data_IF_329375110131
#
_entry.id   IF_329375110131
#
_cell.length_a   1.000
_cell.length_b   1.000
_cell.length_c   1.000
_cell.angle_alpha   90.00
_cell.angle_beta   90.00
_cell.angle_gamma   90.00
#
_symmetry.space_group_name_H-M   'P 1'
#
loop_
_entity.id
_entity.type
_entity.pdbx_description
1 polymer ?
#
# COMPACT_ATOMS: atom_id res chain seq x y z
N UNK A 1 10.47 -52.10 31.07
CA UNK A 1 10.97 -51.89 29.41
C UNK A 1 9.60 -50.63 29.07
N UNK A 2 10.78 -49.61 29.01
CA UNK A 2 9.47 -48.26 28.63
C UNK A 2 10.11 -47.91 27.47
N UNK A 3 8.91 -48.07 26.41
CA UNK A 3 8.64 -47.72 25.07
C UNK A 3 7.64 -46.51 24.97
N UNK A 4 8.65 -45.52 24.61
CA UNK A 4 8.29 -43.48 24.53
C UNK A 4 7.94 -43.69 23.06
N UNK A 5 6.51 -43.23 23.23
CA UNK A 5 5.71 -42.89 22.23
C UNK A 5 6.35 -41.39 21.83
N UNK A 6 6.97 -41.53 21.08
CA UNK A 6 7.55 -40.15 19.98
C UNK A 6 7.16 -39.37 18.45
N UNK A 7 6.64 -40.56 17.95
CA UNK A 7 6.40 -40.31 16.53
C UNK A 7 5.24 -39.55 15.85
N UNK A 8 4.08 -38.44 16.47
CA UNK A 8 3.34 -38.28 16.02
C UNK A 8 3.08 -36.45 15.60
N UNK A 9 3.93 -35.94 16.64
CA UNK A 9 4.11 -34.32 16.60
C UNK A 9 5.05 -33.86 15.45
N UNK A 10 6.38 -34.67 15.34
CA UNK A 10 7.16 -34.41 14.26
C UNK A 10 6.60 -34.52 12.98
N UNK A 11 6.10 -35.30 12.72
CA UNK A 11 5.43 -35.41 11.07
C UNK A 11 4.14 -34.33 10.44
N UNK A 12 3.39 -33.79 12.03
CA UNK A 12 2.57 -32.67 11.60
C UNK A 12 3.65 -31.47 11.33
N UNK A 13 4.21 -31.40 12.02
CA UNK A 13 5.43 -30.14 11.85
C UNK A 13 5.83 -30.11 10.72
N UNK A 14 6.39 -30.86 10.13
CA UNK A 14 7.38 -31.40 8.97
C UNK A 14 6.70 -31.03 8.09
N UNK A 15 5.00 -31.16 8.11
CA UNK A 15 3.72 -31.35 7.07
C UNK A 15 3.81 -29.68 6.83
N UNK A 16 3.51 -29.04 7.84
CA UNK A 16 2.88 -27.65 8.01
C UNK A 16 4.64 -27.01 7.31
N UNK A 17 5.07 -27.07 7.68
CA UNK A 17 6.62 -26.46 7.25
C UNK A 17 6.75 -26.64 5.66
N UNK A 18 6.39 -27.94 5.51
CA UNK A 18 6.65 -27.68 4.12
C UNK A 18 5.27 -27.43 2.84
N UNK A 19 4.14 -27.16 3.43
CA UNK A 19 2.95 -26.47 3.05
C UNK A 19 2.74 -25.00 3.54
N UNK A 20 3.87 -24.69 4.35
CA UNK A 20 4.24 -22.96 3.98
C UNK A 20 5.11 -22.33 3.27
N UNK A 21 5.94 -23.04 3.41
CA UNK A 21 7.45 -23.49 2.28
C UNK A 21 6.96 -23.47 1.15
N UNK A 22 5.50 -24.05 0.00
CA UNK A 22 5.48 -24.55 -1.02
C UNK A 22 4.37 -22.98 -0.87
N UNK A 23 3.60 -22.65 -0.66
CA UNK A 23 2.12 -21.42 -0.16
C UNK A 23 3.49 -19.90 -0.40
N UNK A 24 4.76 -20.02 0.43
CA UNK A 24 5.65 -19.12 0.01
C UNK A 24 6.03 -19.28 -1.10
N UNK A 25 6.54 -19.99 -2.18
CA UNK A 25 6.75 -20.28 -3.40
C UNK A 25 6.03 -19.58 -4.50
N UNK A 26 4.50 -20.24 -4.27
CA UNK A 26 3.77 -19.90 -5.09
C UNK A 26 3.34 -18.04 -5.05
N UNK A 27 3.31 -17.82 -3.69
CA UNK A 27 3.33 -15.87 -3.14
C UNK A 27 4.74 -15.11 -4.48
N UNK A 28 5.54 -15.80 -4.13
CA UNK A 28 7.24 -15.26 -4.40
C UNK A 28 6.82 -15.14 -5.96
N UNK A 29 6.64 -16.60 -6.68
CA UNK A 29 6.01 -16.45 -8.07
C UNK A 29 5.44 -15.81 -8.82
N UNK A 30 4.01 -15.16 -7.77
CA UNK A 30 3.29 -14.13 -8.62
C UNK A 30 3.83 -12.78 -8.56
N UNK A 31 4.42 -12.71 -7.11
CA UNK A 31 5.04 -11.53 -6.94
C UNK A 31 6.24 -11.04 -8.25
N UNK A 32 6.70 -12.19 -8.76
CA UNK A 32 7.92 -11.54 -10.22
C UNK A 32 7.12 -12.22 -11.61
N UNK A 33 5.65 -12.31 -11.51
CA UNK A 33 5.02 -12.64 -12.46
C UNK A 33 4.41 -10.98 -12.93
N UNK A 34 4.06 -10.12 -11.83
CA UNK A 34 2.88 -9.06 -12.17
C UNK A 34 4.06 -7.97 -12.81
N UNK A 35 3.96 -7.52 -13.66
CA UNK A 35 4.95 -6.34 -13.90
C UNK A 35 4.03 -4.53 -13.18
N UNK A 36 2.75 -4.56 -12.53
CA UNK A 36 2.89 -3.19 -11.73
C UNK A 36 3.00 -3.79 -10.36
N UNK A 37 3.58 -2.83 -9.69
CA UNK A 37 3.58 -3.21 -8.09
C UNK A 37 1.93 -3.06 -7.35
N UNK A 38 1.16 -1.85 -7.95
CA UNK A 38 0.29 -1.34 -7.32
C UNK A 38 -0.70 -2.59 -7.45
N UNK A 39 -0.81 -3.25 -8.64
CA UNK A 39 -1.49 -4.59 -9.24
C UNK A 39 -0.64 -5.96 -7.99
N UNK A 40 0.63 -5.92 -8.21
CA UNK A 40 1.24 -7.05 -6.83
C UNK A 40 0.50 -6.82 -5.48
N UNK A 41 0.58 -5.64 -5.07
CA UNK A 41 0.19 -4.56 -4.18
C UNK A 41 -1.33 -4.92 -3.55
N UNK A 42 -2.40 -4.58 -4.50
CA UNK A 42 -3.71 -5.12 -4.42
C UNK A 42 -4.26 -6.81 -4.58
N UNK A 43 -3.57 -6.93 -5.03
CA UNK A 43 -3.83 -8.88 -5.60
C UNK A 43 -3.33 -9.82 -5.12
N UNK A 44 -1.95 -9.28 -4.01
CA UNK A 44 -1.42 -10.38 -3.25
C UNK A 44 -1.35 -10.11 -2.15
N UNK A 45 -2.14 -8.78 -1.43
CA UNK A 45 -2.41 -8.51 -0.36
C UNK A 45 -3.26 -9.73 0.24
N UNK A 46 -3.92 -9.83 -0.01
CA UNK A 46 -4.83 -11.45 0.44
C UNK A 46 -4.37 -12.72 0.57
N UNK A 47 -4.01 -12.91 -0.63
CA UNK A 47 -3.01 -14.45 -0.35
C UNK A 47 -1.44 -14.18 0.38
N UNK A 48 -1.08 -13.09 0.78
CA UNK A 48 -0.07 -12.68 1.55
C UNK A 48 -0.29 -13.11 3.31
N UNK A 49 -1.61 -12.22 3.11
CA UNK A 49 -2.64 -12.27 4.69
C UNK A 49 -2.46 -13.90 5.15
N UNK A 50 -3.16 -14.64 3.99
CA UNK A 50 -3.51 -16.32 4.02
C UNK A 50 -2.47 -16.69 4.26
N UNK A 51 -0.95 -16.60 3.87
CA UNK A 51 0.21 -17.35 3.93
C UNK A 51 0.62 -17.28 5.11
N UNK A 52 0.38 -16.46 5.86
CA UNK A 52 0.59 -15.86 7.28
C UNK A 52 -0.16 -15.76 8.75
N UNK A 53 -1.21 -16.67 8.12
CA UNK A 53 -2.28 -16.33 8.72
C UNK A 53 -3.22 -14.81 9.53
N UNK A 54 -2.17 -13.59 8.89
CA UNK A 54 -2.41 -12.80 9.40
C UNK A 54 -3.87 -12.10 8.85
N UNK A 55 -4.67 -11.26 10.09
CA UNK A 55 -5.62 -10.19 9.55
C UNK A 55 -5.46 -9.32 8.65
N UNK A 56 -4.31 -8.94 8.48
CA UNK A 56 -4.26 -7.94 7.82
C UNK A 56 -2.89 -7.48 7.87
N UNK A 57 -2.42 -6.79 6.43
CA UNK A 57 -1.20 -6.23 5.96
C UNK A 57 -0.76 -4.77 5.88
N UNK A 58 0.02 -4.42 6.04
CA UNK A 58 0.44 -3.15 5.54
C UNK A 58 1.88 -3.09 4.62
N UNK A 59 1.88 -2.60 3.68
CA UNK A 59 3.47 -2.79 2.75
C UNK A 59 3.56 -1.17 2.51
N UNK A 60 4.71 -0.65 3.10
CA UNK A 60 5.30 0.94 2.95
C UNK A 60 6.62 0.73 1.99
N UNK A 61 6.59 2.01 0.76
CA UNK A 61 7.66 2.02 0.25
C UNK A 61 8.41 3.24 0.71
N UNK A 62 9.51 3.42 0.69
CA UNK A 62 10.42 4.26 1.08
C UNK A 62 9.95 5.63 0.09
N UNK A 63 10.86 6.80 0.41
CA UNK A 63 10.39 7.50 -0.69
C UNK A 63 11.58 9.10 0.30
N UNK A 64 11.52 10.28 -0.26
CA UNK A 64 12.49 11.12 -0.17
C UNK A 64 14.01 10.44 0.28
N UNK A 65 14.70 9.96 -0.43
CA UNK A 65 15.65 8.84 -0.23
C UNK A 65 15.89 8.28 1.47
N UNK A 66 14.76 7.59 1.26
CA UNK A 66 14.37 6.59 2.81
C UNK A 66 14.34 7.42 3.82
N UNK A 67 13.98 8.72 4.17
CA UNK A 67 13.45 9.81 5.01
C UNK A 67 12.11 9.52 5.62
N UNK A 68 11.79 8.80 4.51
CA UNK A 68 9.93 8.47 4.84
C UNK A 68 9.95 7.45 3.80
N UNK A 69 8.58 6.94 4.93
CA UNK A 69 7.84 5.83 4.30
C UNK A 69 6.03 5.82 4.20
N UNK A 70 5.78 5.15 2.90
CA UNK A 70 4.17 5.80 2.42
C UNK A 70 3.89 4.52 2.68
N UNK A 71 2.58 4.38 2.96
CA UNK A 71 1.70 3.13 2.79
C UNK A 71 0.86 3.13 1.37
N UNK A 72 1.22 2.00 0.90
CA UNK A 72 0.80 1.49 -0.79
C UNK A 72 0.11 0.63 -0.55
N UNK A 73 -0.18 -0.57 0.43
CA UNK A 73 -1.36 -1.68 0.46
C UNK A 73 -1.81 -1.66 2.14
N UNK A 74 -3.22 -1.50 2.15
CA UNK A 74 -3.38 -1.03 3.71
C UNK A 74 -5.27 -2.73 3.24
N UNK A 75 -4.62 -3.91 3.85
CA UNK A 75 -6.13 -5.05 3.51
C UNK A 75 -7.25 -4.20 4.36
N UNK A 76 -8.23 -4.13 4.35
CA UNK A 76 -9.70 -3.67 5.10
C UNK A 76 -9.56 -2.21 5.02
N UNK A 77 -9.46 -1.44 5.08
CA UNK A 77 -9.36 -0.04 4.75
C UNK A 77 -9.39 0.79 3.36
N UNK A 78 -10.76 0.83 2.43
CA UNK A 78 -10.44 1.46 0.82
C UNK A 78 -10.88 3.28 0.61
N UNK A 79 -10.63 3.57 1.96
CA UNK A 79 -11.09 5.04 2.31
C UNK A 79 -9.97 5.85 2.86
N UNK A 80 -8.89 5.55 3.58
CA UNK A 80 -7.66 6.03 4.51
C UNK A 80 -6.41 6.36 3.46
N UNK A 81 -6.24 7.85 3.51
CA UNK A 81 -4.79 8.11 2.55
C UNK A 81 -3.83 7.86 3.04
N UNK A 82 -3.01 7.71 2.21
CA UNK A 82 -1.70 7.01 2.25
C UNK A 82 -1.44 7.54 3.57
N UNK A 83 -0.74 6.73 4.52
CA UNK A 83 0.25 7.22 5.53
C UNK A 83 1.42 7.62 5.36
N UNK A 84 1.89 8.77 5.76
CA UNK A 84 3.05 9.14 5.36
C UNK A 84 3.92 8.90 6.98
N UNK A 85 4.98 7.98 7.37
CA UNK A 85 5.61 7.96 8.30
C UNK A 85 7.27 8.44 7.95
N UNK A 86 7.56 9.35 9.18
CA UNK A 86 9.20 9.44 8.94
C UNK A 86 9.72 8.70 9.72
N UNK A 87 10.95 8.03 9.04
CA UNK A 87 11.91 6.93 9.62
C UNK A 87 12.73 7.60 10.77
N UNK A 88 12.22 7.15 11.57
CA UNK A 88 12.68 7.50 13.00
C UNK A 88 12.09 6.53 14.33
N UNK A 89 12.32 6.36 15.61
CA UNK A 89 12.06 5.30 16.40
C UNK A 89 10.85 5.60 17.04
N UNK A 90 9.47 6.12 16.41
CA UNK A 90 8.46 6.83 17.10
C UNK A 90 7.02 5.87 16.40
N UNK A 91 7.30 5.06 15.56
CA UNK A 91 7.07 4.05 15.16
C UNK A 91 7.40 3.12 14.64
N UNK A 92 6.59 1.66 14.63
CA UNK A 92 7.54 0.48 14.92
C UNK A 92 7.39 0.48 13.23
N UNK A 93 7.01 0.78 12.40
CA UNK A 93 7.41 0.68 10.99
C UNK A 93 8.52 1.81 10.40
N UNK A 94 8.14 2.84 11.39
CA UNK A 94 9.97 3.52 11.32
C UNK A 94 10.88 3.29 11.87
N UNK A 95 10.69 2.99 12.96
CA UNK A 95 12.30 1.85 13.52
C UNK A 95 12.62 0.57 12.88
N UNK A 96 11.96 -0.28 12.09
CA UNK A 96 12.26 -1.40 11.32
C UNK A 96 12.77 -0.17 10.60
N UNK A 97 12.75 0.30 9.93
CA UNK A 97 12.87 1.14 8.50
C UNK A 97 14.37 1.68 8.83
N UNK A 98 14.48 2.43 10.39
CA UNK A 98 15.87 2.96 10.51
C UNK A 98 16.85 1.91 10.85
N UNK A 99 16.22 0.73 11.65
CA UNK A 99 17.85 0.05 11.85
C UNK A 99 17.79 -1.23 10.89
N UNK A 100 16.94 -1.54 10.03
CA UNK A 100 16.76 -2.52 8.87
C UNK A 100 17.24 -3.60 9.91
N UNK A 101 15.94 -3.69 10.49
CA UNK A 101 15.84 -5.59 11.64
C UNK A 101 14.37 -5.04 11.77
N UNK A 102 14.38 -6.59 11.89
CA UNK A 102 12.29 -7.09 11.58
C UNK A 102 11.85 -7.06 13.57
N UNK A 103 11.16 -7.13 13.45
CA UNK A 103 10.41 -6.95 15.32
C UNK A 103 9.14 -7.88 15.05
N UNK A 104 8.87 -8.65 16.33
CA UNK A 104 8.01 -9.46 16.48
C UNK A 104 6.72 -9.34 17.64
N UNK A 105 6.22 -8.30 18.03
CA UNK A 105 5.55 -7.47 19.03
C UNK A 105 4.43 -8.54 19.28
N UNK A 106 4.29 -9.00 20.63
CA UNK A 106 2.89 -9.88 20.88
C UNK A 106 1.75 -8.57 21.25
N UNK A 107 2.03 -7.58 21.90
CA UNK A 107 0.93 -6.89 22.02
C UNK A 107 1.08 -5.04 22.06
N UNK A 108 1.29 -4.23 20.98
CA UNK A 108 1.90 -3.06 20.55
C UNK A 108 1.00 -2.02 21.60
N UNK A 109 0.28 -2.42 22.44
CA UNK A 109 -0.13 -2.03 23.98
C UNK A 109 0.52 -1.68 24.83
N UNK A 110 1.28 -2.89 25.08
CA UNK A 110 2.45 -3.14 25.99
C UNK A 110 3.70 -2.34 25.82
N UNK A 111 3.55 -1.16 26.58
CA UNK A 111 4.78 -0.25 26.70
C UNK A 111 5.95 -0.71 27.04
N UNK A 112 6.26 -1.47 27.79
CA UNK A 112 7.28 -2.23 28.50
C UNK A 112 7.77 -3.08 27.56
N UNK A 113 7.07 -3.76 26.38
CA UNK A 113 7.81 -4.71 25.27
C UNK A 113 8.23 -3.85 24.41
N UNK A 114 7.69 -2.57 23.73
CA UNK A 114 8.22 -1.92 23.30
C UNK A 114 9.27 -1.03 23.66
N UNK A 115 9.31 -0.66 24.98
CA UNK A 115 10.61 0.18 25.41
C UNK A 115 12.12 -1.23 25.40
N UNK A 116 11.96 -2.31 25.26
CA UNK A 116 12.99 -3.48 25.07
C UNK A 116 13.26 -3.25 24.05
N UNK A 117 12.57 -2.52 22.92
CA UNK A 117 13.28 -2.49 21.66
C UNK A 117 14.36 -0.73 21.19
N UNK A 118 13.36 -0.25 21.89
CA UNK A 118 13.81 1.38 22.06
C UNK A 118 12.79 2.20 22.78
N UNK A 119 13.62 2.93 23.83
CA UNK A 119 12.63 4.23 24.99
C UNK A 119 12.08 5.12 24.17
N UNK A 120 12.17 5.07 23.14
CA UNK A 120 11.51 6.27 21.56
C UNK A 120 10.24 5.44 20.92
N UNK A 121 10.50 4.26 21.28
CA UNK A 121 9.02 3.59 20.39
C UNK A 121 7.74 3.99 21.15
N UNK A 122 7.00 4.07 20.49
CA UNK A 122 5.56 3.94 20.62
C UNK A 122 4.41 3.70 19.54
N UNK A 123 3.14 2.71 20.20
CA UNK A 123 2.66 2.29 18.67
C UNK A 123 1.50 3.71 18.55
N UNK A 124 1.12 4.00 17.14
CA UNK A 124 0.09 5.23 16.50
C UNK A 124 -1.22 4.38 16.93
N UNK A 125 -1.70 4.89 18.47
CA UNK A 125 -2.90 4.66 18.56
C UNK A 125 -4.03 4.95 17.71
N UNK A 126 -3.36 6.17 17.46
CA UNK A 126 -4.32 7.23 16.79
C UNK A 126 -5.46 6.96 15.29
N UNK A 127 -4.47 5.68 14.61
CA UNK A 127 -5.20 4.86 13.43
C UNK A 127 -6.67 4.05 13.91
N UNK A 128 -6.09 3.39 14.99
CA UNK A 128 -6.75 2.54 15.72
C UNK A 128 -7.92 2.71 16.54
N UNK A 129 -7.50 4.74 16.96
CA UNK A 129 -8.54 5.05 17.25
C UNK A 129 -9.94 5.63 16.39
N UNK A 130 -9.61 5.73 15.15
CA UNK A 130 -10.30 6.30 14.21
C UNK A 130 -11.19 5.87 13.31
N UNK A 131 -10.42 4.23 13.43
CA UNK A 131 -11.29 3.09 12.43
C UNK A 131 -12.02 2.06 13.24
N UNK A 132 -11.58 2.11 14.57
CA UNK A 132 -12.31 0.88 15.61
C UNK A 132 -11.41 -0.24 15.44
N UNK A 133 -10.54 -0.66 14.79
CA UNK A 133 -10.04 -1.40 14.48
C UNK A 133 -9.60 -1.77 15.71
N UNK A 134 -8.33 -3.03 16.19
CA UNK A 134 -7.82 -3.20 17.29
C UNK A 134 -6.46 -3.99 16.31
N UNK A 135 -5.15 -3.56 17.18
CA UNK A 135 -4.14 -3.93 16.52
C UNK A 135 -3.52 -4.25 17.98
N UNK A 136 -3.32 -5.76 18.13
CA UNK A 136 -2.34 -6.49 18.58
C UNK A 136 -0.97 -7.34 18.76
N UNK A 137 -0.67 -8.06 17.74
CA UNK A 137 0.37 -8.64 17.24
C UNK A 137 0.64 -8.19 16.45
N UNK A 138 2.03 -7.66 16.03
CA UNK A 138 2.79 -7.12 15.09
C UNK A 138 4.10 -7.67 14.45
N UNK A 139 4.01 -8.21 13.35
CA UNK A 139 5.56 -8.67 12.54
C UNK A 139 5.64 -7.97 11.63
N UNK A 140 6.93 -6.88 12.00
CA UNK A 140 7.23 -5.84 10.98
C UNK A 140 8.79 -5.95 10.36
N UNK A 141 8.83 -6.36 9.03
CA UNK A 141 9.93 -6.98 8.52
C UNK A 141 10.73 -5.52 7.41
N UNK A 142 11.69 -5.34 7.46
CA UNK A 142 12.31 -4.36 6.10
C UNK A 142 12.46 -4.68 4.42
N UNK A 143 11.97 -3.94 4.03
CA UNK A 143 12.20 -4.24 2.83
C UNK A 143 13.23 -3.58 2.11
N UNK A 144 14.58 -4.49 1.94
CA UNK A 144 16.00 -3.35 1.89
C UNK A 144 16.74 -3.90 0.25
N UNK A 145 17.31 -3.07 -0.34
CA UNK A 145 18.13 -3.80 -1.26
C UNK A 145 19.29 -4.99 -0.39
N UNK A 146 19.15 -5.55 -1.34
CA UNK A 146 20.27 -6.67 -0.58
C UNK A 146 21.85 -6.35 -1.05
N UNK A 147 22.07 -5.70 -2.51
CA UNK A 147 23.84 -5.28 -2.62
C UNK A 147 23.98 -3.94 -2.02
N UNK A 148 23.25 -2.83 -1.98
CA UNK A 148 23.53 -1.32 -1.69
C UNK A 148 22.96 -1.59 0.15
N UNK A 149 22.38 -2.29 0.65
CA UNK A 149 21.44 -2.66 1.85
C UNK A 149 20.26 -1.14 2.06
N UNK A 150 20.12 -0.74 0.78
CA UNK A 150 19.48 0.73 0.91
C UNK A 150 17.69 0.47 1.35
N UNK A 151 17.12 1.18 2.14
CA UNK A 151 15.96 1.02 2.20
C UNK A 151 15.31 1.12 1.07
N UNK A 152 14.39 0.24 0.78
CA UNK A 152 13.15 0.07 -0.16
C UNK A 152 11.63 0.22 0.14
N UNK A 153 11.40 -0.30 2.12
CA UNK A 153 10.41 -0.30 2.13
C UNK A 153 9.75 -0.83 3.41
N UNK A 154 9.04 -1.36 4.24
CA UNK A 154 8.14 -2.20 5.06
C UNK A 154 7.71 -3.34 4.92
N UNK A 155 7.43 -4.22 5.19
CA UNK A 155 6.43 -5.40 5.37
C UNK A 155 5.95 -5.20 7.04
N UNK A 156 4.52 -4.96 7.12
CA UNK A 156 3.87 -5.11 8.64
C UNK A 156 2.92 -5.83 8.77
N UNK A 157 2.89 -7.07 8.97
CA UNK A 157 1.62 -8.39 9.57
C UNK A 157 0.87 -7.78 10.52
N UNK A 158 0.00 -7.78 10.57
CA UNK A 158 -1.09 -7.43 11.87
C UNK A 158 -1.90 -8.28 12.35
N UNK A 159 -1.88 -8.96 14.00
CA UNK A 159 -2.78 -9.93 14.41
C UNK A 159 -3.15 -10.83 13.82
N UNK A 160 -2.23 -12.00 14.27
CA UNK A 160 -2.65 -13.31 13.58
C UNK A 160 -3.69 -13.98 13.66
N UNK A 161 -4.40 -14.66 13.85
CA UNK A 161 -5.93 -14.87 13.49
C UNK A 161 -5.77 -16.06 14.28
N UNK A 162 -5.02 -17.00 15.32
CA UNK A 162 -5.18 -17.44 16.41
C UNK A 162 -5.04 -16.48 17.57
N UNK A 163 -4.29 -15.10 17.09
CA UNK A 163 -4.11 -14.48 18.59
C UNK A 163 -3.08 -14.25 19.52
N UNK A 164 -2.14 -15.71 18.65
CA UNK A 164 -0.91 -15.42 19.55
C UNK A 164 0.29 -14.78 18.52
N UNK A 165 1.29 -13.87 18.99
CA UNK A 165 2.11 -13.69 18.36
C UNK A 165 2.89 -14.50 17.25
N UNK A 166 3.30 -13.85 15.91
CA UNK A 166 3.69 -14.81 14.67
C UNK A 166 5.03 -15.31 15.20
N UNK A 167 4.89 -16.93 14.40
CA UNK A 167 6.12 -18.01 15.00
C UNK A 167 7.30 -17.35 14.13
N UNK A 168 8.59 -18.42 14.65
CA UNK A 168 9.41 -18.58 13.99
C UNK A 168 9.77 -18.46 12.26
N UNK A 169 8.43 -19.29 12.08
CA UNK A 169 8.27 -20.02 10.64
C UNK A 169 7.37 -18.55 9.73
N UNK A 170 6.81 -17.72 10.30
CA UNK A 170 6.48 -16.90 10.18
C UNK A 170 7.29 -15.91 9.75
N UNK A 171 8.53 -15.56 10.68
CA UNK A 171 9.81 -14.54 10.67
C UNK A 171 10.55 -14.74 9.88
N UNK A 172 10.95 -16.10 9.15
CA UNK A 172 11.63 -16.26 8.26
C UNK A 172 11.01 -16.13 6.76
N UNK A 173 10.08 -16.65 6.75
CA UNK A 173 8.73 -16.43 5.45
C UNK A 173 9.06 -15.08 5.24
N UNK A 174 8.58 -14.06 6.19
CA UNK A 174 8.82 -12.38 6.04
C UNK A 174 9.74 -11.97 5.39
N UNK A 175 11.06 -12.69 5.93
CA UNK A 175 12.73 -11.93 5.49
C UNK A 175 12.41 -12.35 4.23
N UNK A 176 12.42 -13.20 3.81
CA UNK A 176 12.31 -14.23 2.41
C UNK A 176 11.34 -13.70 1.53
N UNK A 177 10.19 -13.09 2.24
CA UNK A 177 9.25 -12.52 1.09
C UNK A 177 9.71 -10.99 0.91
N UNK A 178 10.00 -10.54 1.68
CA UNK A 178 10.95 -9.24 1.81
C UNK A 178 12.39 -8.87 0.97
N UNK A 179 12.80 -9.80 0.77
CA UNK A 179 13.71 -10.28 -0.19
C UNK A 179 13.03 -10.09 -1.76
N UNK A 180 12.08 -10.78 -1.87
CA UNK A 180 11.49 -11.06 -3.35
C UNK A 180 11.35 -9.65 -3.32
N UNK A 181 9.97 -8.93 -2.67
CA UNK A 181 9.56 -7.90 -2.60
C UNK A 181 10.44 -6.92 -3.08
N UNK A 182 11.95 -6.54 -2.39
CA UNK A 182 12.82 -5.85 -2.68
C UNK A 182 13.46 -5.73 -4.17
N UNK A 183 13.27 -6.50 -4.78
CA UNK A 183 13.48 -6.77 -6.42
C UNK A 183 12.66 -6.40 -7.43
N UNK A 184 11.69 -6.59 -7.16
CA UNK A 184 10.22 -6.53 -7.68
C UNK A 184 10.01 -5.30 -7.79
N UNK A 185 10.71 -4.65 -5.93
CA UNK A 185 10.21 -2.44 -5.90
C UNK A 185 11.44 -2.25 -6.55
N UNK A 186 12.72 -2.39 -6.82
CA UNK A 186 13.98 -1.89 -7.27
C UNK A 186 14.04 -2.13 -8.84
N UNK A 187 13.35 -3.07 -9.51
CA UNK A 187 13.29 -3.18 -10.84
C UNK A 187 12.28 -1.75 -11.59
N UNK A 188 11.53 -2.04 -11.00
CA UNK A 188 10.32 -0.51 -11.36
C UNK A 188 10.46 0.13 -10.98
N UNK A 189 11.41 0.71 -9.71
CA UNK A 189 11.82 2.20 -9.39
C UNK A 189 12.45 2.80 -10.77
N UNK A 190 13.60 1.63 -11.21
CA UNK A 190 14.85 2.37 -12.27
C UNK A 190 13.60 2.27 -13.65
N UNK A 191 12.55 1.58 -13.92
CA UNK A 191 11.90 2.24 -14.74
C UNK A 191 10.55 3.18 -14.78
N UNK A 192 9.95 3.96 -13.96
CA UNK A 192 9.26 4.30 -13.95
C UNK A 192 8.99 5.51 -12.69
N UNK A 193 9.00 6.71 -12.15
CA UNK A 193 8.98 7.39 -10.82
C UNK A 193 7.45 6.84 -10.44
N UNK A 194 7.28 6.42 -9.22
CA UNK A 194 6.16 5.71 -8.22
C UNK A 194 5.68 7.29 -8.04
N UNK A 195 4.32 7.34 -8.54
CA UNK A 195 2.88 8.59 -8.88
C UNK A 195 1.79 7.51 -7.95
N UNK A 196 1.28 7.63 -6.81
CA UNK A 196 0.61 6.94 -5.82
C UNK A 196 -0.93 7.43 -6.85
N UNK A 197 -1.63 6.28 -7.16
CA UNK A 197 -2.50 6.39 -7.97
C UNK A 197 -3.63 7.37 -7.63
N UNK A 198 -3.53 8.25 -8.92
CA UNK A 198 -4.57 9.65 -8.81
C UNK A 198 -5.79 9.22 -9.83
N UNK A 199 -6.70 9.76 -10.01
CA UNK A 199 -7.63 10.32 -10.77
C UNK A 199 -6.94 10.14 -12.18
N UNK A 200 -5.72 10.77 -12.36
CA UNK A 200 -5.38 11.18 -13.73
C UNK A 200 -4.82 9.73 -14.27
N UNK A 201 -3.99 9.01 -13.59
CA UNK A 201 -3.03 8.08 -14.28
C UNK A 201 -3.38 7.58 -15.02
N UNK A 202 -4.51 7.36 -15.86
CA UNK A 202 -4.91 7.23 -17.15
C UNK A 202 -4.63 8.02 -17.78
N UNK A 203 -4.04 9.14 -17.97
CA UNK A 203 -3.56 10.17 -18.58
C UNK A 203 -2.10 10.03 -18.85
N UNK A 204 -1.25 9.39 -17.24
CA UNK A 204 0.00 8.82 -17.75
C UNK A 204 0.16 7.53 -18.38
N UNK A 205 -0.78 6.56 -18.18
CA UNK A 205 -0.43 5.17 -19.18
C UNK A 205 -1.21 5.08 -20.50
N UNK A 206 -1.87 6.27 -20.85
CA UNK A 206 -2.12 6.66 -22.36
C UNK A 206 -1.55 7.10 -23.02
N UNK A 207 -0.18 8.10 -22.56
CA UNK A 207 1.04 8.50 -22.70
C UNK A 207 0.17 9.75 -23.09
N UNK A 208 -0.56 10.93 -22.65
CA UNK A 208 -1.24 11.71 -22.64
C UNK A 208 0.12 13.17 -22.33
N UNK A 209 0.44 12.31 -21.68
CA UNK A 209 0.68 13.40 -20.47
C UNK A 209 2.44 12.23 -19.89
N UNK A 210 2.97 13.22 -19.36
CA UNK A 210 4.32 12.15 -18.87
C UNK A 210 4.40 12.93 -17.51
N UNK A 211 5.14 11.86 -16.72
CA UNK A 211 5.12 12.35 -14.90
C UNK A 211 5.42 13.69 -14.89
N UNK A 212 6.76 14.04 -15.53
CA UNK A 212 7.12 15.54 -15.24
C UNK A 212 6.31 16.09 -15.06
N UNK A 213 5.60 16.28 -16.72
CA UNK A 213 4.88 17.22 -17.07
C UNK A 213 3.74 17.38 -16.07
N UNK A 214 2.68 16.34 -15.32
CA UNK A 214 2.07 16.22 -14.47
C UNK A 214 2.55 16.57 -12.59
N UNK A 215 3.64 16.56 -12.49
CA UNK A 215 4.11 17.45 -11.60
C UNK A 215 4.48 19.17 -11.57
N UNK A 216 4.38 19.50 -12.80
CA UNK A 216 5.19 20.60 -13.48
C UNK A 216 3.25 21.41 -13.47
N UNK A 217 2.36 20.56 -14.13
CA UNK A 217 0.74 21.05 -14.05
C UNK A 217 0.25 20.78 -12.36
N UNK A 218 0.76 20.49 -11.49
CA UNK A 218 0.41 20.22 -10.01
C UNK A 218 1.18 21.66 -9.58
N UNK A 219 2.38 21.66 -9.90
CA UNK A 219 2.42 22.84 -9.11
C UNK A 219 2.56 24.18 -9.67
N UNK A 220 2.11 24.00 -11.22
CA UNK A 220 1.24 25.55 -11.70
C UNK A 220 -0.02 25.90 -11.18
N UNK A 221 -0.69 24.85 -11.30
CA UNK A 221 -2.08 24.73 -10.49
C UNK A 221 -2.20 25.33 -9.01
N UNK A 222 -1.30 24.65 -7.77
CA UNK A 222 -0.98 25.61 -6.55
C UNK A 222 -0.55 26.87 -6.52
N UNK A 223 0.45 26.99 -7.93
CA UNK A 223 0.85 28.60 -7.79
C UNK A 223 -0.35 29.51 -8.19
N UNK A 224 -1.14 29.53 -9.39
CA UNK A 224 -2.22 30.17 -10.08
C UNK A 224 -3.40 29.68 -9.03
N UNK A 225 -3.40 28.99 -8.05
CA UNK A 225 -4.91 28.72 -7.54
C UNK A 225 -6.15 28.36 -8.77
N UNK A 226 -5.26 27.53 -9.25
CA UNK A 226 -6.49 27.19 -10.41
C UNK A 226 -6.56 25.70 -10.52
N UNK A 227 -7.66 25.12 -10.74
CA UNK A 227 -7.60 23.41 -10.76
C UNK A 227 -6.90 22.75 -12.07
N UNK A 228 -6.53 21.52 -11.39
CA UNK A 228 -5.60 21.10 -12.36
C UNK A 228 -6.06 20.78 -13.59
N UNK A 229 -7.57 20.69 -13.68
CA UNK A 229 -7.94 19.78 -15.02
C UNK A 229 -7.81 21.42 -16.15
N UNK A 230 -7.92 22.61 -15.65
CA UNK A 230 -7.44 23.76 -16.46
C UNK A 230 -6.44 23.78 -16.73
N UNK A 231 -5.78 24.20 -15.96
CA UNK A 231 -3.91 23.99 -15.86
C UNK A 231 -3.41 23.01 -17.27
N UNK A 232 -3.90 22.00 -16.92
CA UNK A 232 -4.04 20.29 -18.30
C UNK A 232 -4.47 20.64 -19.63
N UNK A 233 -5.38 21.12 -19.59
CA UNK A 233 -5.82 21.92 -20.63
C UNK A 233 -5.12 22.89 -21.46
N UNK A 234 -4.88 24.17 -20.45
CA UNK A 234 -4.07 25.80 -20.80
C UNK A 234 -2.77 25.04 -21.48
N UNK A 235 -1.89 24.91 -20.44
CA UNK A 235 -1.06 24.31 -20.70
C UNK A 235 -0.07 23.20 -21.21
N UNK A 236 -0.79 22.07 -20.95
CA UNK A 236 -0.12 20.77 -21.19
C UNK A 236 -1.01 20.30 -22.28
N UNK A 237 -1.96 21.20 -22.82
CA UNK A 237 -2.61 20.98 -24.13
C UNK A 237 -3.05 18.98 -24.11
N UNK A 238 -3.75 18.37 -22.93
CA UNK A 238 -4.25 17.62 -22.56
C UNK A 238 -5.69 17.92 -22.90
N UNK A 239 -6.16 17.18 -23.66
CA UNK A 239 -8.31 17.25 -24.44
C UNK A 239 -9.19 17.28 -23.42
N UNK A 240 -9.97 17.95 -23.35
CA UNK A 240 -10.92 17.60 -22.30
C UNK A 240 -11.91 16.31 -22.63
N UNK A 241 -12.02 15.50 -23.13
CA UNK A 241 -12.03 14.00 -23.74
C UNK A 241 -11.11 13.55 -22.99
N UNK A 242 -9.83 13.16 -23.23
CA UNK A 242 -8.47 12.57 -22.44
C UNK A 242 -8.69 12.40 -21.25
N UNK A 243 -9.13 13.83 -20.49
CA UNK A 243 -9.48 14.18 -18.95
C UNK A 243 -11.01 13.34 -18.47
N UNK A 244 -11.85 14.02 -19.85
CA UNK A 244 -13.03 12.45 -19.30
C UNK A 244 -13.09 11.11 -19.16
N UNK A 245 -12.16 11.04 -20.14
CA UNK A 245 -11.96 9.44 -20.41
C UNK A 245 -11.58 8.73 -19.19
N UNK A 246 -10.13 9.55 -18.68
CA UNK A 246 -9.43 9.10 -17.62
C UNK A 246 -10.41 9.02 -16.23
N UNK A 247 -11.00 10.24 -16.51
CA UNK A 247 -11.99 10.18 -15.11
C UNK A 247 -12.72 8.93 -15.11
N UNK A 248 -13.24 8.80 -16.52
CA UNK A 248 -14.38 7.75 -16.52
C UNK A 248 -13.91 6.96 -15.72
N UNK A 249 -13.07 5.77 -16.71
CA UNK A 249 -12.00 4.61 -16.07
C UNK A 249 -11.67 4.77 -14.75
N UNK A 250 -11.21 6.00 -13.82
CA UNK A 250 -11.05 5.83 -12.04
C UNK A 250 -12.49 5.27 -11.39
N UNK A 251 -13.31 6.24 -12.17
CA UNK A 251 -14.97 6.05 -11.24
C UNK A 251 -15.66 4.98 -11.86
N UNK A 252 -15.24 4.33 -12.55
CA UNK A 252 -16.14 3.46 -12.70
C UNK A 252 -17.33 3.49 -13.97
N UNK A 253 -17.56 4.78 -14.69
CA UNK A 253 -19.06 5.31 -14.98
C UNK A 253 -18.12 5.71 -16.88
N UNK A 254 -18.68 5.69 -17.68
CA UNK A 254 -18.98 6.01 -18.81
C UNK A 254 -18.38 7.87 -19.00
N UNK A 255 -17.78 8.08 -19.52
CA UNK A 255 -17.23 9.00 -19.95
C UNK A 255 -18.04 10.03 -21.10
N UNK A 256 -18.82 10.50 -20.74
CA UNK A 256 -19.95 11.62 -21.49
C UNK A 256 -19.24 12.58 -21.95
N UNK A 257 -19.22 12.88 -23.58
CA UNK A 257 -18.66 14.48 -24.07
C UNK A 257 -19.75 15.29 -23.65
N UNK A 258 -19.81 16.16 -23.58
CA UNK A 258 -20.72 17.58 -23.79
C UNK A 258 -21.66 17.74 -25.43
N UNK A 259 -22.72 17.36 -25.15
CA UNK A 259 -23.66 17.78 -26.48
C UNK A 259 -24.59 18.28 -26.15
N UNK A 260 -24.31 19.60 -26.97
CA UNK A 260 -25.43 20.84 -26.84
C UNK A 260 -26.84 20.13 -27.02
N UNK A 261 -27.07 18.84 -28.36
CA UNK A 261 -28.23 18.39 -28.40
C UNK A 261 -28.62 17.84 -27.38
N UNK A 262 -28.35 16.83 -26.71
CA UNK A 262 -28.49 16.15 -25.72
C UNK A 262 -30.53 16.86 -24.45
N UNK A 263 -30.90 15.87 -24.90
CA UNK A 263 -32.18 15.78 -24.24
C UNK A 263 -32.24 15.84 -22.77
N UNK A 264 -32.48 17.08 -22.06
CA UNK A 264 -32.06 17.09 -20.37
C UNK A 264 -33.64 16.05 -20.00
N UNK A 265 -33.62 15.28 -19.33
CA UNK A 265 -34.35 14.43 -18.64
C UNK A 265 -35.03 15.86 -17.51
N UNK A 266 -36.40 15.80 -18.28
CA UNK A 266 -37.48 17.10 -17.40
C UNK A 266 -37.33 16.60 -15.96
N UNK A 267 -37.10 15.27 -15.58
CA UNK A 267 -37.46 14.88 -14.19
C UNK A 267 -35.99 15.11 -13.16
N UNK A 268 -35.20 15.23 -14.11
CA UNK A 268 -34.02 15.28 -13.16
C UNK A 268 -33.14 17.09 -12.80
N UNK A 269 -34.61 18.01 -13.70
CA UNK A 269 -34.69 19.33 -13.55
C UNK A 269 -35.70 19.86 -12.63
N UNK A 270 -37.11 18.99 -12.69
CA UNK A 270 -37.60 19.29 -11.18
C UNK A 270 -37.21 20.14 -10.22
N UNK A 271 -36.05 20.03 -9.43
CA UNK A 271 -36.03 20.54 -8.05
C UNK A 271 -34.28 21.81 -8.64
N UNK A 272 -34.41 21.88 -9.75
CA UNK A 272 -32.86 22.90 -10.28
C UNK A 272 -33.67 24.61 -10.16
N UNK A 273 -33.54 25.00 -9.25
CA UNK A 273 -33.92 26.91 -9.67
C UNK A 273 -32.96 27.23 -10.57
N UNK A 274 -33.64 27.72 -11.77
CA UNK A 274 -33.16 28.77 -12.56
C UNK A 274 -31.67 29.77 -12.30
N UNK A 275 -32.45 30.63 -11.09
CA UNK A 275 -31.48 31.49 -10.52
C UNK A 275 -29.91 30.80 -9.96
N UNK A 276 -29.48 29.51 -9.71
CA UNK A 276 -28.62 29.32 -9.69
C UNK A 276 -28.09 28.38 -10.28
N UNK A 277 -28.47 28.05 -11.44
CA UNK A 277 -27.79 27.19 -12.88
C UNK A 277 -26.90 28.68 -13.55
N UNK A 278 -27.50 29.74 -13.49
CA UNK A 278 -26.96 30.89 -14.18
C UNK A 278 -26.29 32.10 -13.48
N UNK A 279 -25.70 31.52 -12.31
CA UNK A 279 -24.72 32.06 -11.89
C UNK A 279 -23.57 31.35 -11.02
N UNK A 280 -23.05 30.24 -11.62
CA UNK A 280 -21.63 29.72 -11.80
C UNK A 280 -21.18 29.53 -12.50
#
# INVERSE_FOLDING_TARGET
MNSTAVAPMAADDMSRQLAFTRDLQEVTNRIHATQNIDEIMLELGQSICELFDADRLTIYAAVEQGRAIVSKVKTGMNSFKDLKLPVNEQSVAGYVALLKRSVNIADVYDETELKRHSPQLHFLRLVDEKTGYRTRQMLVAPIVDEETQALIGVLQLINHKNGQPFDRAAEEGAGALCKTLAIAMKQRQQGQAFVSRTKYDHLLAAGVISAAEMELAQRAARRKQLDLEQVLMDEFQVSAQAIGEALGKYFGVPALPFQPDRIKPQSLLKNLKREFVENQ
#
